data_IF_431261218003
#
_entry.id   IF_431261218003
#
_cell.length_a   1.000
_cell.length_b   1.000
_cell.length_c   1.000
_cell.angle_alpha   90.00
_cell.angle_beta   90.00
_cell.angle_gamma   90.00
#
_symmetry.space_group_name_H-M   'P 1'
#
loop_
_entity.id
_entity.type
_entity.pdbx_description
1 polymer ?
#
# COMPACT_ATOMS: atom_id res chain seq x y z
N UNK A 1 -8.96 -15.64 38.19
CA UNK A 1 -8.17 -14.66 38.27
C UNK A 1 -7.10 -15.37 37.89
N UNK A 2 -5.86 -14.82 36.84
CA UNK A 2 -5.16 -15.53 35.67
C UNK A 2 -3.92 -15.42 37.09
N UNK A 3 -2.74 -15.65 37.30
CA UNK A 3 -1.51 -15.65 38.09
C UNK A 3 -1.25 -15.04 37.74
N UNK A 4 -0.63 -14.99 36.18
CA UNK A 4 -0.03 -13.74 35.46
C UNK A 4 -0.53 -12.30 35.58
N UNK A 5 -1.96 -12.01 35.80
CA UNK A 5 -2.35 -10.58 36.86
C UNK A 5 -1.59 -10.41 37.59
N UNK A 6 -1.66 -11.48 38.84
CA UNK A 6 -1.10 -11.00 40.37
C UNK A 6 0.15 -11.00 40.23
N UNK A 7 1.59 -11.41 39.23
CA UNK A 7 2.63 -11.27 39.33
C UNK A 7 3.09 -10.05 38.80
N UNK A 8 2.63 -9.13 37.56
CA UNK A 8 2.46 -8.25 36.88
C UNK A 8 2.10 -7.35 37.85
N UNK A 9 1.05 -7.09 38.35
CA UNK A 9 0.53 -5.99 39.24
C UNK A 9 1.21 -5.50 40.54
N UNK A 10 1.96 -6.80 41.32
CA UNK A 10 2.96 -6.70 41.72
C UNK A 10 4.38 -6.22 41.75
N UNK A 11 4.52 -5.72 40.16
CA UNK A 11 6.18 -5.51 39.80
C UNK A 11 5.85 -4.44 39.30
N UNK A 12 7.31 -3.11 39.79
CA UNK A 12 6.93 -1.63 39.20
C UNK A 12 7.63 -1.69 37.99
N UNK A 13 6.49 -2.21 37.00
CA UNK A 13 7.44 -2.49 35.24
C UNK A 13 8.60 -1.30 35.26
N UNK A 14 8.04 -0.25 35.50
CA UNK A 14 8.68 1.22 35.20
C UNK A 14 10.40 1.05 35.67
N UNK A 15 10.87 -0.13 36.66
CA UNK A 15 12.27 -0.26 36.91
C UNK A 15 12.80 -1.21 35.54
N UNK A 16 12.17 -1.84 34.91
CA UNK A 16 12.81 -2.64 33.97
C UNK A 16 13.61 -2.16 32.92
N UNK A 17 13.26 -0.42 32.12
CA UNK A 17 14.59 0.05 31.59
C UNK A 17 15.46 0.18 32.13
N UNK A 18 15.45 0.73 33.90
CA UNK A 18 16.59 0.78 34.88
C UNK A 18 17.45 -0.36 34.44
N UNK A 19 16.51 -1.93 35.17
CA UNK A 19 17.60 -2.96 34.96
C UNK A 19 17.96 -3.17 33.76
N UNK A 20 17.50 -2.81 32.82
CA UNK A 20 17.93 -3.12 31.29
C UNK A 20 19.22 -2.71 31.17
N UNK A 21 19.13 -1.12 30.94
CA UNK A 21 20.26 -0.17 31.10
C UNK A 21 22.08 -0.58 32.19
N UNK A 22 21.47 -0.90 33.08
CA UNK A 22 22.68 -1.09 33.86
C UNK A 22 23.07 -2.25 33.77
N UNK A 23 22.14 -3.73 33.37
CA UNK A 23 23.30 -4.63 32.98
C UNK A 23 23.29 -4.70 31.81
N UNK A 24 23.34 -4.09 30.72
CA UNK A 24 23.95 -3.35 29.46
C UNK A 24 25.10 -2.89 29.74
N UNK A 25 25.04 -1.73 30.64
CA UNK A 25 26.20 -0.81 31.07
C UNK A 25 26.89 -1.66 31.21
N UNK A 26 26.98 -2.49 32.41
CA UNK A 26 27.40 -2.65 33.85
C UNK A 26 28.13 -1.64 34.24
N UNK A 27 28.07 0.10 34.45
CA UNK A 27 28.20 0.54 34.90
C UNK A 27 27.24 1.75 35.39
N UNK A 28 26.76 2.20 36.38
CA UNK A 28 25.90 2.46 36.58
C UNK A 28 25.38 4.19 36.34
N UNK A 29 26.95 4.70 35.83
CA UNK A 29 26.60 6.35 35.70
C UNK A 29 26.58 6.16 34.05
N UNK A 30 26.43 5.64 33.16
CA UNK A 30 26.46 5.08 32.02
C UNK A 30 24.84 4.74 31.33
N UNK A 31 24.76 4.21 32.77
CA UNK A 31 23.16 3.90 32.52
C UNK A 31 22.08 4.62 32.77
N UNK A 32 23.12 6.12 33.88
CA UNK A 32 22.24 7.05 34.21
C UNK A 32 21.94 8.22 33.10
N UNK A 33 23.11 7.81 31.89
CA UNK A 33 23.23 8.82 31.17
C UNK A 33 22.15 8.50 30.33
N UNK A 34 22.32 7.00 29.55
CA UNK A 34 20.99 6.35 28.69
C UNK A 34 20.08 6.60 29.10
N UNK A 35 19.75 7.22 30.22
CA UNK A 35 17.94 7.05 30.41
C UNK A 35 18.01 8.60 30.91
N UNK A 36 18.84 9.48 31.11
CA UNK A 36 19.05 10.84 31.38
C UNK A 36 18.17 10.98 33.09
N UNK A 37 18.54 10.38 33.81
CA UNK A 37 18.26 10.54 35.20
C UNK A 37 19.37 10.27 36.32
N UNK A 38 19.51 10.62 37.16
CA UNK A 38 20.67 10.70 38.26
C UNK A 38 21.25 9.19 38.53
N UNK A 39 22.68 9.12 38.86
CA UNK A 39 22.81 8.20 39.16
C UNK A 39 22.34 7.16 40.74
N UNK A 40 21.92 8.48 41.40
CA UNK A 40 21.43 7.89 42.75
C UNK A 40 19.88 7.08 42.17
N UNK A 41 19.43 7.89 41.43
CA UNK A 41 17.85 7.05 41.48
C UNK A 41 18.58 5.85 40.25
N UNK A 42 19.24 5.45 39.62
CA UNK A 42 19.69 4.22 39.39
C UNK A 42 19.95 3.16 40.43
N UNK A 43 20.33 3.37 41.11
CA UNK A 43 21.29 3.06 42.43
C UNK A 43 20.04 2.28 43.15
N UNK A 44 18.85 3.24 43.42
CA UNK A 44 18.04 2.95 44.48
C UNK A 44 16.62 2.14 43.57
N UNK A 45 17.14 2.17 42.70
CA UNK A 45 16.10 1.01 41.51
C UNK A 45 16.75 -0.01 41.39
N UNK A 46 18.18 -0.03 41.38
CA UNK A 46 18.94 -1.64 41.25
C UNK A 46 18.68 -2.46 42.77
N UNK A 47 18.39 -1.33 43.78
CA UNK A 47 18.12 -1.92 45.22
C UNK A 47 16.89 -2.53 45.37
N UNK A 48 15.73 -1.87 44.87
CA UNK A 48 14.37 -2.88 44.72
C UNK A 48 14.39 -3.68 44.29
N UNK A 49 15.01 -3.72 42.49
CA UNK A 49 15.12 -5.17 41.63
C UNK A 49 15.79 -6.18 42.47
N UNK A 50 16.80 -5.88 43.28
CA UNK A 50 17.56 -7.11 44.20
C UNK A 50 16.74 -7.77 45.14
N UNK A 51 16.03 -7.02 45.67
CA UNK A 51 15.04 -7.37 46.56
C UNK A 51 13.82 -7.67 45.71
N UNK A 52 13.90 -7.54 44.78
CA UNK A 52 12.61 -8.27 43.69
C UNK A 52 12.82 -10.08 43.50
N UNK A 53 14.37 -9.98 42.71
CA UNK A 53 14.72 -10.70 42.41
C UNK A 53 15.35 -11.95 43.11
N UNK A 54 15.61 -11.62 44.56
CA UNK A 54 16.59 -12.05 45.61
C UNK A 54 18.22 -12.81 44.54
N UNK A 55 18.31 -11.69 43.96
CA UNK A 55 19.54 -11.52 43.22
C UNK A 55 20.70 -10.01 43.51
N UNK A 56 21.64 -10.34 43.12
CA UNK A 56 22.83 -9.28 43.30
C UNK A 56 22.27 -8.34 41.97
N UNK A 57 22.27 -9.32 40.80
CA UNK A 57 22.12 -9.02 39.35
C UNK A 57 23.31 -8.08 38.93
N UNK A 58 24.19 -7.04 39.67
CA UNK A 58 25.84 -7.16 38.99
C UNK A 58 26.59 -6.62 40.55
N UNK A 59 27.65 -7.75 40.35
CA UNK A 59 28.51 -7.33 41.96
C UNK A 59 29.89 -6.73 41.17
N UNK A 60 30.64 -6.39 42.59
CA UNK A 60 31.82 -5.82 42.36
C UNK A 60 32.98 -6.20 41.98
N UNK A 61 33.35 -6.71 41.06
CA UNK A 61 34.58 -6.99 40.95
C UNK A 61 35.91 -6.07 40.88
N UNK A 62 36.45 -5.74 41.31
CA UNK A 62 37.64 -4.97 41.71
C UNK A 62 36.86 -3.83 41.38
N UNK A 63 37.33 -2.56 40.14
CA UNK A 63 36.73 -1.50 40.27
C UNK A 63 35.67 -1.20 38.63
N UNK A 64 35.02 -2.37 38.67
CA UNK A 64 34.18 -2.96 37.73
C UNK A 64 32.80 -3.69 38.40
N UNK A 65 31.52 -3.66 37.56
CA UNK A 65 30.67 -4.51 37.90
C UNK A 65 30.12 -5.74 36.81
N UNK A 66 30.35 -6.75 37.49
CA UNK A 66 29.93 -7.63 36.31
C UNK A 66 28.67 -7.80 36.57
N UNK A 67 27.99 -8.95 36.12
CA UNK A 67 26.63 -9.66 35.83
C UNK A 67 27.16 -10.94 37.08
N UNK A 68 25.93 -11.13 37.62
CA UNK A 68 25.26 -12.23 38.10
C UNK A 68 24.62 -13.22 36.96
N UNK A 69 24.98 -14.87 36.97
CA UNK A 69 24.69 -15.53 36.53
C UNK A 69 22.82 -15.04 35.82
N UNK A 70 22.05 -14.55 36.74
CA UNK A 70 20.72 -14.49 36.84
C UNK A 70 20.52 -12.77 35.94
N UNK A 71 21.73 -12.32 36.58
CA UNK A 71 21.71 -11.04 35.67
C UNK A 71 21.61 -10.57 34.13
N UNK A 72 22.63 -12.23 33.77
CA UNK A 72 22.90 -12.57 32.32
C UNK A 72 21.70 -12.92 31.95
N UNK A 73 21.41 -13.71 32.20
CA UNK A 73 20.11 -14.39 32.29
C UNK A 73 18.47 -13.54 31.31
N UNK A 74 19.10 -12.25 32.33
CA UNK A 74 17.70 -11.68 31.94
C UNK A 74 17.66 -10.51 31.03
N UNK A 75 19.03 -10.54 30.44
CA UNK A 75 19.35 -9.15 29.30
C UNK A 75 18.12 -9.49 27.99
N UNK A 76 18.12 -10.86 27.51
CA UNK A 76 18.16 -11.28 26.77
C UNK A 76 16.03 -10.98 26.62
N UNK A 77 15.32 -11.47 27.80
CA UNK A 77 13.66 -11.28 27.62
C UNK A 77 13.49 -9.76 28.39
N UNK A 78 14.40 -9.14 28.86
CA UNK A 78 14.22 -7.85 28.94
C UNK A 78 14.09 -7.13 27.73
N UNK A 79 14.98 -7.04 26.58
CA UNK A 79 15.03 -6.22 25.25
C UNK A 79 14.02 -6.99 24.80
N UNK A 80 13.38 -8.14 24.32
CA UNK A 80 12.04 -8.55 23.89
C UNK A 80 11.01 -8.02 24.84
N UNK A 81 11.03 -7.69 25.54
CA UNK A 81 9.72 -7.27 26.72
C UNK A 81 9.65 -5.69 26.22
N UNK A 82 11.17 -4.94 26.45
CA UNK A 82 10.80 -3.58 25.81
C UNK A 82 10.75 -3.27 24.71
N UNK A 83 11.51 -3.75 24.03
CA UNK A 83 10.90 -3.83 22.16
C UNK A 83 9.29 -4.27 22.22
N UNK A 84 9.12 -4.79 22.85
CA UNK A 84 7.03 -5.34 22.40
C UNK A 84 6.47 -3.85 23.32
N UNK A 85 7.36 -3.59 24.85
CA UNK A 85 6.15 -2.45 25.30
C UNK A 85 6.40 -1.16 24.00
N UNK A 86 7.46 -1.02 23.85
CA UNK A 86 7.71 -0.15 22.94
C UNK A 86 6.60 0.39 21.70
N UNK A 87 6.19 -0.96 21.16
CA UNK A 87 5.53 -0.97 20.12
C UNK A 87 3.92 -0.71 20.79
N UNK A 88 3.70 -1.26 22.14
CA UNK A 88 2.27 -0.97 22.44
C UNK A 88 2.07 0.91 23.21
N UNK A 89 3.05 1.84 23.53
CA UNK A 89 3.16 2.53 24.41
C UNK A 89 3.82 4.01 23.25
N UNK A 90 4.26 3.68 22.09
CA UNK A 90 5.08 3.99 21.11
C UNK A 90 4.31 4.79 20.05
N UNK A 91 4.20 5.72 19.70
CA UNK A 91 3.66 6.06 18.45
C UNK A 91 5.22 5.67 17.64
N UNK A 92 5.08 4.23 17.00
CA UNK A 92 6.23 4.14 16.38
C UNK A 92 6.44 4.49 15.47
N UNK A 93 7.42 5.80 15.37
CA UNK A 93 7.68 6.56 14.01
C UNK A 93 8.08 5.35 13.51
N UNK A 94 7.35 5.18 11.98
CA UNK A 94 7.30 4.18 10.99
C UNK A 94 8.65 4.63 10.53
N UNK A 95 9.71 3.85 10.80
CA UNK A 95 11.26 4.58 9.74
C UNK A 95 11.43 3.33 9.17
N UNK A 96 11.49 3.51 7.40
CA UNK A 96 11.05 2.42 6.38
C UNK A 96 12.55 1.39 6.09
N UNK A 97 13.28 2.55 6.41
CA UNK A 97 15.00 2.11 6.58
C UNK A 97 15.06 0.83 7.95
N UNK A 98 14.47 0.26 8.13
CA UNK A 98 13.89 -0.14 9.50
C UNK A 98 13.14 -1.12 9.71
N UNK A 99 12.26 -0.63 9.37
CA UNK A 99 10.89 -1.37 9.34
C UNK A 99 10.75 -2.68 8.43
N UNK A 100 9.73 -3.70 9.69
CA UNK A 100 9.60 -5.04 9.00
C UNK A 100 8.13 -4.54 8.57
N UNK A 101 7.38 -4.78 7.47
CA UNK A 101 6.05 -4.73 6.93
C UNK A 101 5.95 -4.77 6.21
N UNK A 102 4.52 -5.45 5.99
CA UNK A 102 3.85 -6.01 4.71
C UNK A 102 2.50 -5.16 4.71
N UNK A 103 2.51 -4.17 3.20
CA UNK A 103 1.06 -3.81 2.97
C UNK A 103 0.58 -4.65 2.07
N UNK A 104 -1.05 -4.24 1.45
CA UNK A 104 -1.65 -5.21 0.80
C UNK A 104 -2.18 -4.18 0.30
N UNK A 105 -2.27 -3.90 -1.12
CA UNK A 105 -2.88 -2.74 -2.08
C UNK A 105 -4.05 -3.49 -3.11
N UNK A 106 -5.05 -3.32 -3.08
CA UNK A 106 -5.88 -3.72 -3.87
C UNK A 106 -6.45 -2.54 -5.21
N UNK A 107 -6.34 -3.07 -6.27
CA UNK A 107 -6.19 -1.76 -7.37
C UNK A 107 -6.42 -2.93 -9.08
N UNK A 108 -6.93 -2.34 -9.71
CA UNK A 108 -6.95 -2.89 -11.15
C UNK A 108 -5.35 -3.10 -11.77
N UNK A 109 -5.62 -4.06 -12.55
CA UNK A 109 -4.49 -4.98 -13.15
C UNK A 109 -3.11 -3.82 -13.54
N UNK A 110 -3.78 -3.01 -14.41
CA UNK A 110 -3.15 -2.34 -15.22
C UNK A 110 -2.59 -1.19 -14.29
N UNK A 111 -3.19 -0.46 -13.12
CA UNK A 111 -2.14 -0.02 -11.64
C UNK A 111 -1.10 -0.74 -11.13
N UNK A 112 -1.17 -2.22 -11.23
CA UNK A 112 -0.20 -2.21 -10.70
C UNK A 112 0.90 -2.73 -11.67
N UNK A 113 0.99 -2.90 -13.33
CA UNK A 113 1.74 -3.16 -14.33
C UNK A 113 2.45 -1.16 -14.56
N UNK A 114 2.12 -0.14 -14.18
CA UNK A 114 2.23 0.99 -13.99
C UNK A 114 3.27 1.30 -12.93
N UNK A 115 2.97 1.01 -11.70
CA UNK A 115 3.50 1.32 -10.68
C UNK A 115 4.57 0.23 -9.90
N UNK A 116 4.06 -0.71 -10.09
CA UNK A 116 4.68 -2.00 -9.45
C UNK A 116 6.42 -1.56 -9.56
N UNK A 117 7.25 -1.60 -10.79
CA UNK A 117 8.26 -1.47 -11.34
C UNK A 117 8.53 -0.10 -10.45
N UNK A 118 8.38 0.97 -9.92
CA UNK A 118 8.96 1.83 -9.58
C UNK A 118 8.69 1.74 -8.36
N UNK A 119 7.73 1.25 -7.66
CA UNK A 119 7.17 0.40 -6.18
C UNK A 119 9.04 -0.29 -5.69
N UNK A 120 8.95 -0.89 -6.77
CA UNK A 120 10.03 -2.01 -6.21
C UNK A 120 11.54 -1.80 -5.98
N UNK A 121 11.68 -0.64 -7.42
CA UNK A 121 12.87 0.58 -6.93
C UNK A 121 12.90 1.14 -6.06
N UNK A 122 11.58 1.84 -5.66
CA UNK A 122 11.71 2.44 -4.18
C UNK A 122 12.31 1.75 -3.13
N UNK A 123 11.25 0.83 -2.79
CA UNK A 123 11.40 -0.10 -1.74
C UNK A 123 13.05 -0.85 -1.50
N UNK A 124 13.64 -1.48 -2.77
CA UNK A 124 15.21 -1.21 -2.58
C UNK A 124 16.06 -0.76 -1.74
N UNK A 125 15.56 0.91 -2.06
CA UNK A 125 16.23 2.00 -1.68
C UNK A 125 16.23 2.35 -0.49
N UNK A 126 14.73 2.48 0.06
CA UNK A 126 14.54 2.87 1.24
C UNK A 126 13.63 2.20 1.67
N UNK A 127 13.48 0.97 1.50
CA UNK A 127 12.56 -0.11 2.72
C UNK A 127 13.06 -1.50 2.58
N UNK A 128 14.28 -1.78 2.78
CA UNK A 128 14.92 -3.11 1.91
C UNK A 128 13.89 -4.21 2.67
N UNK A 129 13.38 -4.08 3.23
CA UNK A 129 12.82 -5.10 4.64
C UNK A 129 10.78 -4.90 4.45
N UNK A 130 10.66 -3.95 3.57
CA UNK A 130 9.15 -3.93 3.50
C UNK A 130 8.69 -4.73 2.32
N UNK A 131 7.39 -4.81 2.13
CA UNK A 131 6.85 -5.62 0.92
C UNK A 131 5.44 -4.60 0.92
N UNK A 132 5.18 -4.99 -0.49
CA UNK A 132 3.77 -4.57 -1.12
C UNK A 132 3.38 -5.66 -1.73
N UNK A 133 2.18 -6.22 -1.20
CA UNK A 133 1.67 -7.11 -2.44
C UNK A 133 0.44 -6.56 -3.10
N UNK A 134 0.65 -6.36 -4.18
CA UNK A 134 -0.91 -6.03 -5.07
C UNK A 134 -1.93 -6.96 -5.09
N UNK A 135 -2.83 -6.71 -4.99
CA UNK A 135 -4.38 -7.72 -5.33
C UNK A 135 -4.96 -6.78 -6.09
N UNK A 136 -5.88 -7.98 -6.81
CA UNK A 136 -6.72 -7.56 -8.00
C UNK A 136 -8.27 -7.04 -6.80
N UNK A 137 -8.71 -5.83 -6.99
CA UNK A 137 -9.60 -4.93 -6.07
C UNK A 137 -10.86 -5.85 -6.88
N UNK A 138 -11.62 -6.54 -5.67
CA UNK A 138 -12.99 -6.88 -5.92
C UNK A 138 -13.93 -6.45 -5.06
N UNK A 139 -15.35 -6.98 -5.66
CA UNK A 139 -16.69 -6.40 -4.22
C UNK A 139 -16.34 -6.37 -2.94
N UNK A 140 -15.63 -7.78 -2.41
CA UNK A 140 -15.19 -7.88 -0.66
C UNK A 140 -14.20 -6.79 -0.53
N UNK A 141 -13.01 -6.43 -1.10
CA UNK A 141 -12.41 -5.38 -0.85
C UNK A 141 -12.14 -4.33 -0.17
N UNK A 142 -13.47 -3.98 -0.32
CA UNK A 142 -14.19 -2.61 0.68
C UNK A 142 -13.75 -3.62 2.21
N UNK A 143 -14.44 -4.59 2.54
CA UNK A 143 -14.84 -5.00 3.99
C UNK A 143 -13.16 -5.33 4.06
N UNK A 144 -12.57 -6.04 3.36
CA UNK A 144 -10.91 -6.12 3.45
C UNK A 144 -10.61 -5.10 4.13
N UNK A 145 -10.68 -3.54 3.74
CA UNK A 145 -10.18 -2.71 4.14
C UNK A 145 -10.66 -2.57 5.13
N UNK A 146 -12.00 -2.37 5.57
CA UNK A 146 -12.70 -1.94 6.89
C UNK A 146 -12.11 -2.90 8.64
N UNK A 147 -11.41 -3.91 7.91
CA UNK A 147 -11.19 -5.04 9.10
C UNK A 147 -9.46 -5.14 8.83
N UNK A 148 -9.37 -4.10 8.02
CA UNK A 148 -7.14 -3.78 8.10
C UNK A 148 -6.75 -5.34 7.60
N UNK A 149 -7.42 -6.01 6.59
CA UNK A 149 -6.68 -7.33 5.93
C UNK A 149 -6.15 -6.19 4.63
N UNK A 150 -6.56 -5.06 4.21
CA UNK A 150 -5.77 -4.31 2.80
C UNK A 150 -5.68 -2.85 3.77
N UNK A 151 -4.62 -2.45 2.82
CA UNK A 151 -4.24 -0.73 3.89
C UNK A 151 -4.86 0.29 2.97
N UNK A 152 -4.78 -0.29 1.77
CA UNK A 152 -5.20 0.59 0.71
C UNK A 152 -5.81 0.06 -1.17
N UNK A 153 -7.28 0.78 -1.06
CA UNK A 153 -7.59 0.19 -2.33
C UNK A 153 -7.20 1.68 -3.25
N UNK A 154 -7.04 1.61 -4.78
CA UNK A 154 -6.56 2.30 -5.57
C UNK A 154 -7.55 2.04 -6.56
N UNK A 155 -8.40 3.20 -7.31
CA UNK A 155 -9.76 2.74 -8.29
C UNK A 155 -10.00 3.92 -8.50
N UNK A 156 -11.17 3.55 -9.71
CA UNK A 156 -11.72 4.91 -10.11
C UNK A 156 -12.66 5.53 -9.34
N UNK A 157 -12.75 7.04 -9.25
CA UNK A 157 -13.77 7.69 -8.44
C UNK A 157 -15.28 7.27 -8.40
N UNK A 158 -15.59 6.89 -9.95
CA UNK A 158 -17.39 6.56 -10.17
C UNK A 158 -17.38 5.27 -9.34
N UNK A 159 -16.23 4.30 -9.17
CA UNK A 159 -16.03 2.92 -8.36
C UNK A 159 -16.44 2.91 -6.79
N UNK A 160 -15.75 4.15 -6.90
CA UNK A 160 -15.44 4.35 -5.35
C UNK A 160 -16.45 5.45 -4.72
N UNK A 161 -17.11 6.37 -5.57
CA UNK A 161 -18.21 7.19 -5.03
C UNK A 161 -19.57 6.84 -4.52
N UNK A 162 -19.57 5.77 -4.89
CA UNK A 162 -20.27 5.18 -4.05
C UNK A 162 -20.58 3.98 -2.80
N UNK A 163 -19.55 4.07 -2.88
CA UNK A 163 -18.93 3.29 -1.58
C UNK A 163 -18.70 4.23 -0.63
N UNK A 164 -18.22 5.40 -0.89
CA UNK A 164 -17.68 6.60 0.14
C UNK A 164 -19.26 7.41 0.45
N UNK A 165 -20.14 7.34 -0.17
CA UNK A 165 -21.77 8.24 -0.10
C UNK A 165 -22.42 7.40 -0.43
N UNK A 166 -22.76 6.65 -0.98
CA UNK A 166 -23.62 5.68 -1.02
C UNK A 166 -25.04 5.45 0.64
N UNK A 167 -25.98 5.69 0.33
CA UNK A 167 -26.76 4.88 1.71
C UNK A 167 -26.37 3.77 2.78
N UNK A 168 -25.60 3.28 2.72
CA UNK A 168 -24.93 2.39 4.13
C UNK A 168 -23.62 3.53 4.19
N UNK A 169 -24.41 4.12 5.47
CA UNK A 169 -23.18 4.86 6.14
C UNK A 169 -21.33 4.44 6.28
N UNK A 170 -21.18 4.05 5.49
CA UNK A 170 -19.65 3.53 4.99
C UNK A 170 -18.44 5.11 4.93
N UNK A 171 -19.28 5.74 4.08
CA UNK A 171 -18.45 7.76 4.24
C UNK A 171 -17.74 8.05 5.19
N UNK A 172 -18.14 7.64 6.57
CA UNK A 172 -17.11 8.13 7.72
C UNK A 172 -15.74 7.22 8.25
N UNK A 173 -16.28 5.70 7.82
CA UNK A 173 -15.13 4.55 7.68
C UNK A 173 -13.60 5.15 6.80
N UNK A 174 -14.26 5.28 5.68
CA UNK A 174 -12.84 5.57 4.66
C UNK A 174 -12.31 7.38 4.66
N UNK A 175 -11.36 7.11 4.73
CA UNK A 175 -10.60 8.66 4.08
C UNK A 175 -9.74 8.32 2.45
N UNK A 176 -10.30 9.33 1.57
CA UNK A 176 -9.58 8.90 0.24
C UNK A 176 -8.48 10.28 -0.10
N UNK A 177 -8.25 9.89 -1.40
CA UNK A 177 -7.50 11.70 -2.36
C UNK A 177 -7.37 10.67 -3.72
N UNK A 178 -7.35 12.06 -4.18
CA UNK A 178 -7.28 11.89 -5.67
C UNK A 178 -6.05 11.84 -6.57
N UNK A 179 -5.28 11.14 -6.85
CA UNK A 179 -3.98 10.49 -7.16
C UNK A 179 -3.53 11.40 -8.63
N UNK A 180 -4.43 11.55 -9.72
CA UNK A 180 -4.81 11.64 -10.96
C UNK A 180 -5.70 11.25 -12.24
N UNK A 181 -5.58 11.84 -13.18
CA UNK A 181 -6.52 11.41 -14.04
C UNK A 181 -5.76 10.43 -15.03
N UNK A 182 -6.23 9.69 -15.63
CA UNK A 182 -6.01 8.58 -16.49
C UNK A 182 -7.32 8.69 -17.78
N UNK A 183 -6.86 9.19 -19.62
CA UNK A 183 -7.54 9.38 -20.31
C UNK A 183 -7.42 8.13 -20.90
N UNK A 184 -8.57 7.42 -21.71
CA UNK A 184 -8.63 6.41 -22.53
C UNK A 184 -8.14 6.23 -23.83
N UNK A 185 -7.83 5.70 -24.64
CA UNK A 185 -7.34 5.59 -26.14
C UNK A 185 -7.95 4.06 -26.58
N UNK A 186 -7.98 4.27 -27.93
CA UNK A 186 -8.66 2.90 -28.71
C UNK A 186 -7.16 2.33 -29.48
N UNK A 187 -7.77 1.45 -29.52
CA UNK A 187 -6.56 0.18 -29.87
C UNK A 187 -7.18 -0.73 -30.74
N UNK A 188 -6.68 -0.95 -31.93
CA UNK A 188 -6.33 -2.10 -33.07
C UNK A 188 -5.38 -2.53 -33.04
N UNK A 189 -5.36 -3.71 -34.17
CA UNK A 189 -4.62 -4.25 -34.63
C UNK A 189 -3.64 -3.07 -35.58
N UNK A 190 -2.29 -3.06 -35.99
CA UNK A 190 -1.59 -2.23 -36.94
C UNK A 190 -1.94 -2.35 -38.07
N UNK A 191 -2.76 -3.34 -38.42
CA UNK A 191 -2.89 -3.21 -40.13
C UNK A 191 -4.62 -3.35 -40.53
N UNK A 192 -5.05 -2.82 -39.43
CA UNK A 192 -6.22 -2.31 -39.74
C UNK A 192 -6.26 -0.85 -40.21
N UNK A 193 -6.41 -0.76 -41.53
CA UNK A 193 -6.49 0.62 -42.57
C UNK A 193 -7.82 1.55 -41.90
N UNK A 194 -9.15 1.02 -41.83
CA UNK A 194 -10.45 1.67 -41.25
C UNK A 194 -9.90 2.42 -39.91
N UNK A 195 -9.22 1.62 -39.02
CA UNK A 195 -8.90 2.54 -37.75
C UNK A 195 -7.76 3.39 -37.62
N UNK A 196 -6.62 2.83 -38.51
CA UNK A 196 -5.70 4.58 -38.79
C UNK A 196 -6.15 5.57 -40.25
N UNK A 197 -7.01 5.25 -40.52
CA UNK A 197 -8.27 6.42 -41.43
C UNK A 197 -8.70 7.43 -40.71
N UNK A 198 -9.13 7.01 -39.19
CA UNK A 198 -10.01 7.16 -38.26
C UNK A 198 -11.31 6.71 -38.07
N UNK A 199 -12.00 6.42 -37.19
CA UNK A 199 -13.39 5.77 -37.01
C UNK A 199 -14.43 7.14 -36.88
N UNK A 200 -15.10 6.95 -37.31
CA UNK A 200 -16.98 7.15 -37.06
C UNK A 200 -17.19 6.49 -35.83
N UNK A 201 -18.38 7.52 -34.99
CA UNK A 201 -19.16 6.52 -33.93
C UNK A 201 -19.89 5.46 -34.82
N UNK A 202 -20.29 5.30 -35.59
CA UNK A 202 -21.14 4.45 -36.20
C UNK A 202 -19.93 3.04 -36.09
N UNK A 203 -18.66 3.40 -37.06
CA UNK A 203 -18.47 2.45 -37.75
C UNK A 203 -17.33 1.61 -35.90
N UNK A 204 -17.09 2.67 -35.32
CA UNK A 204 -16.65 2.13 -33.81
C UNK A 204 -17.90 1.28 -33.41
N UNK A 205 -18.72 1.46 -33.38
CA UNK A 205 -20.39 0.92 -32.29
C UNK A 205 -20.13 -0.62 -33.37
N UNK A 206 -20.23 -0.21 -34.76
CA UNK A 206 -20.36 -1.47 -35.67
C UNK A 206 -19.49 -2.67 -35.43
N UNK A 207 -18.03 -2.25 -34.94
CA UNK A 207 -17.21 -3.35 -34.59
C UNK A 207 -17.56 -4.64 -33.65
N UNK A 208 -16.97 -5.52 -33.61
CA UNK A 208 -16.25 -6.22 -32.66
C UNK A 208 -15.44 -5.52 -31.83
N UNK A 209 -15.55 -5.42 -30.36
CA UNK A 209 -14.73 -4.92 -29.08
C UNK A 209 -14.31 -6.49 -28.23
N UNK A 210 -13.18 -6.15 -28.00
CA UNK A 210 -13.00 -6.71 -26.55
C UNK A 210 -12.95 -5.67 -25.62
N UNK A 211 -13.74 -5.82 -24.53
CA UNK A 211 -13.94 -4.54 -23.42
C UNK A 211 -13.60 -5.65 -21.99
N UNK A 212 -13.58 -4.23 -21.03
CA UNK A 212 -13.46 -4.90 -20.01
C UNK A 212 -14.48 -4.93 -19.05
N UNK A 213 -14.74 -5.99 -18.16
CA UNK A 213 -15.32 -6.04 -17.34
C UNK A 213 -14.86 -5.86 -15.62
N UNK A 214 -15.73 -5.17 -14.88
CA UNK A 214 -15.79 -5.30 -13.59
C UNK A 214 -16.73 -5.83 -13.09
N UNK A 215 -17.07 -7.55 -12.06
CA UNK A 215 -17.99 -8.09 -11.17
C UNK A 215 -17.47 -7.20 -9.95
N UNK A 216 -17.79 -6.05 -9.78
CA UNK A 216 -18.34 -4.98 -8.72
C UNK A 216 -19.51 -4.63 -8.11
N UNK A 217 -20.74 -5.58 -8.58
CA UNK A 217 -21.72 -4.75 -8.95
C UNK A 217 -22.25 -3.69 -9.30
N UNK A 218 -21.50 -3.22 -10.16
CA UNK A 218 -22.10 -2.30 -11.60
C UNK A 218 -21.93 -3.24 -12.58
N UNK A 219 -22.92 -2.69 -13.54
CA UNK A 219 -23.32 -2.90 -14.96
C UNK A 219 -22.13 -2.08 -15.88
N UNK A 220 -21.24 -3.32 -15.96
CA UNK A 220 -20.42 -3.19 -16.86
C UNK A 220 -19.40 -2.72 -16.44
N UNK A 221 -18.32 -1.63 -17.37
CA UNK A 221 -17.46 -1.03 -17.50
C UNK A 221 -17.62 0.28 -17.25
N UNK A 222 -16.96 1.45 -16.86
CA UNK A 222 -17.04 2.93 -17.37
C UNK A 222 -17.26 3.11 -18.57
N UNK A 223 -17.21 2.25 -19.69
CA UNK A 223 -17.43 2.53 -21.09
C UNK A 223 -18.97 2.25 -21.62
N UNK A 224 -19.17 0.80 -20.76
CA UNK A 224 -20.51 0.32 -20.99
C UNK A 224 -21.59 1.14 -20.24
N UNK A 225 -21.17 2.23 -19.24
CA UNK A 225 -22.42 2.45 -18.21
C UNK A 225 -22.28 4.09 -19.02
N UNK A 226 -20.89 4.52 -19.59
CA UNK A 226 -20.92 5.65 -20.59
C UNK A 226 -22.08 5.59 -22.22
N UNK A 227 -22.24 4.34 -22.91
CA UNK A 227 -22.78 3.42 -23.86
C UNK A 227 -24.44 3.75 -23.57
N UNK A 228 -24.66 3.23 -21.79
CA UNK A 228 -26.04 3.08 -21.73
C UNK A 228 -26.64 4.17 -21.41
N UNK A 229 -25.82 5.47 -20.85
CA UNK A 229 -26.20 6.72 -20.79
C UNK A 229 -27.00 7.58 -21.81
N UNK A 230 -25.91 7.21 -23.01
CA UNK A 230 -26.18 7.93 -24.40
C UNK A 230 -27.13 7.06 -25.39
N UNK A 231 -27.79 5.95 -24.88
CA UNK A 231 -28.71 5.12 -25.69
C UNK A 231 -27.78 4.50 -26.79
N UNK A 232 -26.70 4.01 -26.40
CA UNK A 232 -25.68 3.45 -27.43
C UNK A 232 -25.67 1.59 -26.82
N UNK A 233 -25.32 1.28 -27.89
CA UNK A 233 -24.38 -0.10 -27.51
C UNK A 233 -23.49 -0.43 -28.74
N UNK A 234 -22.30 -1.30 -28.17
CA UNK A 234 -21.32 -1.88 -28.97
C UNK A 234 -21.53 -3.22 -29.06
N UNK A 235 -20.99 -4.25 -29.29
CA UNK A 235 -20.79 -5.70 -29.84
C UNK A 235 -19.89 -6.04 -29.32
N UNK A 236 -19.81 -6.43 -27.71
CA UNK A 236 -18.79 -7.22 -26.76
C UNK A 236 -18.48 -8.90 -27.04
N UNK A 237 -17.57 -8.78 -28.22
CA UNK A 237 -17.26 -10.30 -29.02
C UNK A 237 -16.65 -11.08 -27.54
N UNK A 238 -15.69 -10.32 -26.47
CA UNK A 238 -15.17 -10.57 -25.71
C UNK A 238 -15.10 -9.99 -24.46
N UNK A 239 -15.34 -10.37 -23.11
CA UNK A 239 -14.79 -9.60 -21.87
C UNK A 239 -14.20 -9.96 -21.01
N UNK A 240 -13.19 -9.17 -20.17
CA UNK A 240 -12.20 -9.71 -19.46
C UNK A 240 -12.33 -8.79 -18.30
N UNK A 241 -11.21 -9.50 -17.14
CA UNK A 241 -11.12 -8.31 -16.09
C UNK A 241 -10.09 -7.83 -15.61
N UNK A 242 -9.55 -7.51 -17.07
CA UNK A 242 -8.03 -7.16 -16.67
C UNK A 242 -7.05 -6.51 -17.90
N UNK A 243 -7.65 -5.37 -17.98
CA UNK A 243 -7.09 -4.28 -18.99
C UNK A 243 -5.89 -4.53 -19.82
N UNK A 244 -4.50 -5.41 -19.17
CA UNK A 244 -2.89 -5.88 -19.50
C UNK A 244 -2.91 -6.72 -20.35
N UNK A 245 -4.52 -7.46 -20.73
CA UNK A 245 -4.86 -8.71 -21.36
C UNK A 245 -5.49 -7.85 -22.88
N UNK A 246 -6.49 -6.69 -23.16
CA UNK A 246 -6.58 -6.23 -23.86
C UNK A 246 -5.78 -6.04 -25.32
N UNK A 247 -4.64 -5.40 -24.70
CA UNK A 247 -3.72 -5.04 -26.22
C UNK A 247 -3.57 -6.48 -26.75
N UNK A 248 -3.42 -8.01 -26.15
CA UNK A 248 -2.63 -8.78 -26.79
C UNK A 248 -4.15 -9.73 -27.69
N UNK A 249 -5.47 -9.27 -27.41
CA UNK A 249 -6.56 -9.51 -28.14
C UNK A 249 -6.40 -8.54 -29.35
N UNK A 250 -6.41 -7.37 -29.37
CA UNK A 250 -6.42 -6.41 -30.50
C UNK A 250 -5.52 -6.93 -31.51
N UNK A 251 -3.67 -7.39 -30.78
CA UNK A 251 -3.05 -7.74 -31.73
C UNK A 251 -3.11 -8.87 -32.60
N UNK A 252 -4.20 -9.76 -32.32
CA UNK A 252 -4.39 -11.02 -32.87
C UNK A 252 -5.88 -11.09 -33.54
N UNK A 253 -6.37 -10.14 -33.52
CA UNK A 253 -8.49 -10.22 -33.60
C UNK A 253 -8.28 -8.93 -34.45
N UNK A 254 -9.56 -8.73 -35.00
CA UNK A 254 -9.92 -7.47 -35.60
C UNK A 254 -10.42 -6.91 -34.03
N UNK A 255 -10.71 -7.32 -33.23
CA UNK A 255 -11.08 -6.40 -32.40
C UNK A 255 -11.12 -5.31 -31.89
N UNK A 256 -11.57 -4.24 -31.59
CA UNK A 256 -11.01 -2.91 -31.05
C UNK A 256 -11.05 -3.00 -29.15
N UNK A 257 -10.42 -2.52 -29.02
CA UNK A 257 -10.52 -2.45 -27.91
C UNK A 257 -10.45 -0.88 -26.76
N UNK A 258 -10.63 -0.25 -25.51
CA UNK A 258 -11.04 0.70 -24.89
C UNK A 258 -9.82 0.67 -24.00
N UNK A 259 -8.81 1.63 -23.99
CA UNK A 259 -7.89 1.00 -22.96
C UNK A 259 -7.28 2.53 -22.22
N UNK A 260 -7.38 2.65 -21.21
CA UNK A 260 -6.12 3.17 -20.54
C UNK A 260 -4.79 3.46 -21.42
N UNK A 261 -4.87 5.08 -21.63
CA UNK A 261 -3.27 5.63 -22.43
C UNK A 261 -1.86 4.66 -21.38
N UNK A 262 -1.94 4.44 -20.52
CA UNK A 262 -0.62 4.11 -19.59
C UNK A 262 -0.39 2.60 -20.43
N UNK A 263 -1.52 1.64 -20.15
CA UNK A 263 -1.61 0.27 -20.70
C UNK A 263 -1.19 0.27 -21.99
N UNK A 264 -1.84 1.80 -23.30
CA UNK A 264 -1.23 1.60 -24.54
C UNK A 264 0.15 1.90 -24.56
N UNK A 265 0.74 2.77 -23.23
CA UNK A 265 1.87 3.21 -23.47
C UNK A 265 2.73 1.67 -23.05
N UNK A 266 2.98 0.73 -21.97
CA UNK A 266 3.10 -0.40 -21.88
C UNK A 266 3.54 -1.53 -23.12
N UNK A 267 2.97 -1.32 -24.34
CA UNK A 267 2.58 -2.40 -25.13
C UNK A 267 3.14 -1.43 -26.61
N UNK A 268 3.59 -0.38 -26.79
CA UNK A 268 4.02 0.24 -28.05
C UNK A 268 5.39 -0.14 -28.01
N UNK A 269 5.01 -0.36 -29.31
CA UNK A 269 6.51 -0.81 -30.38
C UNK A 269 7.06 -2.17 -29.63
N UNK A 270 5.80 -3.21 -28.91
CA UNK A 270 5.98 -4.31 -28.66
C UNK A 270 5.24 -5.32 -29.20
N UNK A 271 3.50 -4.87 -28.86
CA UNK A 271 2.76 -5.21 -29.94
C UNK A 271 2.43 -5.14 -31.40
N UNK A 272 2.20 -5.93 -32.23
CA UNK A 272 1.81 -5.59 -33.67
C UNK A 272 0.14 -4.54 -33.46
N UNK A 273 0.26 -3.10 -33.18
CA UNK A 273 -0.79 -2.81 -32.45
C UNK A 273 -0.94 -1.21 -33.05
N UNK A 274 -1.96 -0.31 -33.36
CA UNK A 274 -1.77 1.27 -33.29
C UNK A 274 -2.84 1.31 -32.83
N UNK A 275 -2.52 2.65 -32.24
CA UNK A 275 -3.37 3.50 -30.76
C UNK A 275 -3.90 5.28 -31.60
N UNK A 276 -5.03 5.38 -31.41
CA UNK A 276 -5.79 6.26 -31.84
C UNK A 276 -6.61 6.36 -30.62
N UNK A 277 -7.48 8.36 -30.86
CA UNK A 277 -8.73 8.77 -30.20
C UNK A 277 -9.94 7.33 -30.45
N UNK A 278 -10.81 7.83 -29.32
CA UNK A 278 -11.77 7.18 -28.68
C UNK A 278 -12.84 7.99 -29.92
N UNK A 279 -13.81 7.80 -30.74
CA UNK A 279 -14.63 8.48 -31.35
C UNK A 279 -15.61 9.16 -30.41
N UNK A 280 -15.46 8.28 -29.43
CA UNK A 280 -17.19 8.70 -28.51
C UNK A 280 -15.66 9.63 -27.12
N UNK A 281 -16.94 10.79 -26.35
CA UNK A 281 -16.13 11.51 -25.72
C UNK A 281 -16.50 10.77 -24.18
N UNK A 282 -15.78 9.80 -23.76
CA UNK A 282 -15.73 8.49 -23.02
C UNK A 282 -14.99 9.46 -22.04
N UNK A 283 -15.47 9.40 -20.75
CA UNK A 283 -14.75 10.47 -19.44
C UNK A 283 -13.64 9.89 -19.37
N UNK A 284 -12.55 10.51 -18.64
CA UNK A 284 -11.21 10.20 -18.23
C UNK A 284 -11.77 9.30 -16.89
N UNK A 285 -10.60 8.48 -16.48
CA UNK A 285 -10.73 7.49 -15.15
C UNK A 285 -10.02 8.66 -14.33
N UNK A 286 -10.53 9.16 -13.41
CA UNK A 286 -10.87 9.93 -12.32
C UNK A 286 -10.01 8.64 -11.37
N UNK A 287 -8.53 8.67 -11.05
CA UNK A 287 -8.19 8.03 -9.80
C UNK A 287 -8.06 8.11 -8.46
N UNK A 288 -8.67 7.78 -7.82
CA UNK A 288 -8.53 7.74 -6.06
C UNK A 288 -8.19 6.60 -5.25
N UNK A 289 -7.19 7.04 -4.21
CA UNK A 289 -6.64 6.18 -3.50
C UNK A 289 -7.33 6.11 -1.71
N UNK A 290 -8.26 5.34 -1.55
CA UNK A 290 -8.58 4.97 -0.32
C UNK A 290 -7.82 4.04 0.83
N UNK A 291 -8.06 4.43 2.24
CA UNK A 291 -7.31 3.43 3.20
C UNK A 291 -8.59 3.95 4.18
N UNK A 292 -8.47 3.32 5.15
CA UNK A 292 -9.68 3.07 6.86
C UNK A 292 -9.09 5.01 7.30
N UNK A 293 -10.03 5.26 7.48
CA UNK A 293 -9.99 6.92 8.08
C UNK A 293 -9.57 6.93 9.51
N UNK A 294 -9.22 5.69 10.37
CA UNK A 294 -8.78 5.57 11.63
C UNK A 294 -7.42 5.48 11.51
N UNK A 295 -6.90 4.73 10.65
CA UNK A 295 -5.56 4.89 10.16
C UNK A 295 -4.97 5.71 9.39
N UNK A 296 -5.90 7.16 8.85
CA UNK A 296 -5.13 8.63 8.16
C UNK A 296 -4.03 8.63 8.47
N UNK A 297 -3.60 8.67 10.13
CA UNK A 297 -2.86 9.61 10.70
C UNK A 297 -1.79 8.58 11.00
N UNK A 298 -1.40 7.36 11.13
CA UNK A 298 -0.70 6.16 11.11
C UNK A 298 0.85 6.55 10.51
N UNK A 299 1.92 6.92 10.82
CA UNK A 299 3.11 6.94 10.14
C UNK A 299 3.37 6.15 9.13
N UNK A 300 2.87 4.68 9.05
CA UNK A 300 3.43 3.60 8.22
C UNK A 300 2.41 3.66 6.76
N UNK A 301 0.87 4.32 7.24
CA UNK A 301 0.12 4.20 6.28
C UNK A 301 0.37 5.76 5.29
N UNK A 302 0.92 6.55 5.70
CA UNK A 302 1.41 8.09 5.51
C UNK A 302 2.47 7.88 4.46
N UNK A 303 3.32 7.25 4.85
CA UNK A 303 4.29 6.65 4.15
C UNK A 303 3.89 5.77 2.94
N UNK A 304 2.90 5.09 2.98
CA UNK A 304 2.81 3.96 1.76
C UNK A 304 1.77 4.91 0.93
N UNK A 305 1.14 5.65 1.44
CA UNK A 305 0.10 6.92 0.47
C UNK A 305 1.27 7.71 -0.64
N UNK A 306 2.62 8.06 0.35
CA UNK A 306 3.35 8.64 -0.35
C UNK A 306 4.05 7.65 -1.56
N UNK A 307 4.53 6.44 -1.15
CA UNK A 307 4.91 6.13 -2.21
C UNK A 307 3.96 5.46 -2.93
N UNK A 308 2.81 5.32 -3.07
CA UNK A 308 1.97 5.13 -3.89
C UNK A 308 1.74 6.71 -4.98
N UNK A 309 1.74 7.46 -4.34
CA UNK A 309 1.75 8.91 -5.36
C UNK A 309 2.95 8.94 -5.83
N UNK A 310 4.11 8.73 -5.99
CA UNK A 310 5.54 8.67 -5.91
C UNK A 310 5.22 7.99 -7.21
N UNK A 311 4.69 6.49 -7.27
CA UNK A 311 4.81 5.47 -8.61
C UNK A 311 3.67 5.94 -9.30
N UNK A 312 2.82 6.30 -9.21
CA UNK A 312 1.97 6.40 -10.05
C UNK A 312 1.90 7.96 -10.60
N UNK A 313 1.66 9.01 -9.94
CA UNK A 313 1.63 10.68 -10.66
C UNK A 313 2.65 10.42 -11.74
N UNK A 314 3.73 10.31 -11.23
CA UNK A 314 5.08 10.35 -11.65
C UNK A 314 4.78 9.46 -13.72
N UNK A 315 3.96 8.58 -13.15
CA UNK A 315 3.55 8.30 -15.07
C UNK A 315 3.00 8.42 -15.67
N UNK A 316 1.87 9.54 -14.85
CA UNK A 316 0.37 9.59 -15.72
C UNK A 316 0.89 11.45 -15.82
N UNK A 317 1.72 11.81 -15.58
CA UNK A 317 2.18 13.08 -15.90
C UNK A 317 3.50 12.92 -16.81
N UNK A 318 3.77 12.03 -17.00
CA UNK A 318 5.21 11.31 -18.13
C UNK A 318 4.54 11.90 -19.37
N UNK A 319 4.99 13.21 -20.00
CA UNK A 319 5.16 13.36 -21.55
C UNK A 319 5.37 12.82 -22.54
N UNK A 320 5.46 11.46 -22.25
CA UNK A 320 6.20 10.54 -23.51
C UNK A 320 4.50 10.52 -24.72
N UNK A 321 4.69 11.11 -25.44
CA UNK A 321 3.41 10.90 -26.60
C UNK A 321 3.89 9.77 -27.21
N UNK A 322 3.09 8.52 -27.07
CA UNK A 322 2.81 7.66 -28.23
C UNK A 322 3.16 8.34 -29.86
N UNK A 323 2.65 9.58 -30.00
CA UNK A 323 2.48 9.88 -31.30
C UNK A 323 3.76 10.52 -31.84
N UNK A 324 4.97 10.63 -31.10
CA UNK A 324 6.13 11.02 -31.36
C UNK A 324 7.14 9.99 -31.65
N UNK A 325 7.02 9.23 -31.59
CA UNK A 325 7.65 7.68 -31.68
C UNK A 325 7.87 6.97 -33.13
N UNK A 326 6.75 7.71 -34.13
CA UNK A 326 6.36 7.28 -35.32
C UNK A 326 6.70 7.85 -36.39
N UNK A 327 7.20 9.41 -36.14
CA UNK A 327 7.28 9.91 -37.49
C UNK A 327 9.41 9.81 -37.93
#
# INVERSE_FOLDING_TARGET
MDPLSRSLRASNLNLLPVLHAALKHQNLTHAAQELNISQSAVSNSLKQLREHFGDELLVKDGHRLRLTKKGAELIEPLERFLAAAQDVVGSSRFDPSTATAKFRIATADYVTAISAPLITSILRREAPRVSVQMVTARGRSVDDLRVDKIEMIIAPWKVAEPVLFGDDQFGLEFAFEHIGSEPFVCMAHKDDEDFRRGLTVEQYLARPHASFYLDIGFHGSLEHNFLYQQGLSQFDQIQTSDFTLLPLIASRTDCIVLIPRSVARLVAGVLPVQIGPCPLPIPDLDLVMLWNARRGVDPDIQWLKALVKRSIVDWLSSPDDPERAGA
#
